data_IF_323323139970
#
_entry.id   IF_323323139970
#
_cell.length_a   1.000
_cell.length_b   1.000
_cell.length_c   1.000
_cell.angle_alpha   90.00
_cell.angle_beta   90.00
_cell.angle_gamma   90.00
#
_symmetry.space_group_name_H-M   'P 1'
#
loop_
_entity.id
_entity.type
_entity.pdbx_description
1 polymer ?
#
# COMPACT_ATOMS: atom_id res chain seq x y z
N UNK A 1 -2.41 66.80 -48.85
CA UNK A 1 -2.96 65.46 -49.03
C UNK A 1 -2.89 65.14 -47.45
N UNK A 2 -3.89 65.11 -47.00
CA UNK A 2 -4.03 64.63 -44.80
C UNK A 2 -4.12 63.26 -44.96
N UNK A 3 -3.22 62.76 -44.19
CA UNK A 3 -3.40 61.71 -43.32
C UNK A 3 -3.81 61.18 -42.60
N UNK A 4 -5.62 60.59 -42.92
CA UNK A 4 -6.35 60.36 -41.61
C UNK A 4 -5.59 59.40 -40.67
N UNK A 5 -5.86 59.28 -39.31
CA UNK A 5 -5.15 59.24 -38.22
C UNK A 5 -6.01 57.67 -38.15
N UNK A 6 -5.85 56.40 -38.38
CA UNK A 6 -7.08 55.30 -38.13
C UNK A 6 -6.63 55.50 -36.29
N UNK A 7 -7.45 56.09 -35.90
CA UNK A 7 -7.63 55.99 -34.26
C UNK A 7 -8.23 54.53 -33.88
N UNK A 8 -7.38 53.20 -33.73
CA UNK A 8 -7.31 52.09 -33.13
C UNK A 8 -8.31 52.74 -31.67
N UNK A 9 -9.43 52.18 -31.76
CA UNK A 9 -10.54 52.24 -30.58
C UNK A 9 -9.65 50.68 -29.54
N UNK A 10 -9.28 51.42 -28.21
CA UNK A 10 -9.17 49.82 -27.40
C UNK A 10 -9.87 49.19 -27.16
N UNK A 11 -10.17 48.13 -27.74
CA UNK A 11 -11.28 47.16 -27.75
C UNK A 11 -11.31 46.71 -26.10
N UNK A 12 -12.33 46.86 -25.56
CA UNK A 12 -12.88 46.44 -23.95
C UNK A 12 -12.51 44.79 -23.90
N UNK A 13 -11.97 44.55 -22.66
CA UNK A 13 -11.61 42.62 -22.20
C UNK A 13 -13.26 42.21 -22.93
N UNK A 14 -14.27 42.43 -22.70
CA UNK A 14 -15.48 42.12 -23.39
C UNK A 14 -15.42 41.57 -24.71
N UNK A 15 -14.75 43.06 -25.34
CA UNK A 15 -14.91 42.37 -26.80
C UNK A 15 -13.68 41.28 -27.47
N UNK A 16 -12.55 40.91 -26.55
CA UNK A 16 -11.84 40.24 -26.66
C UNK A 16 -12.56 38.71 -26.84
N UNK A 17 -13.11 38.32 -25.38
CA UNK A 17 -14.15 37.51 -25.26
C UNK A 17 -15.05 36.85 -26.59
N UNK A 18 -16.13 37.63 -26.37
CA UNK A 18 -17.04 38.05 -27.58
C UNK A 18 -17.10 39.51 -28.73
N UNK A 19 -17.03 39.18 -29.77
CA UNK A 19 -17.06 40.54 -30.66
C UNK A 19 -18.78 40.13 -31.25
N UNK A 20 -19.78 40.80 -31.17
CA UNK A 20 -20.94 40.61 -32.01
C UNK A 20 -21.10 41.59 -32.80
N UNK A 21 -20.13 42.64 -33.58
CA UNK A 21 -20.18 43.02 -34.58
C UNK A 21 -19.36 42.08 -35.80
N UNK A 22 -18.36 41.59 -35.50
CA UNK A 22 -17.76 40.20 -36.30
C UNK A 22 -18.00 38.80 -35.64
N UNK A 23 -18.70 38.93 -34.91
CA UNK A 23 -19.41 37.21 -34.34
C UNK A 23 -17.86 36.55 -33.96
N UNK A 24 -16.54 36.99 -33.30
CA UNK A 24 -15.50 35.76 -33.11
C UNK A 24 -16.24 35.90 -31.40
N UNK A 25 -15.37 34.74 -31.22
CA UNK A 25 -15.16 34.62 -29.71
C UNK A 25 -13.52 34.04 -30.04
N UNK A 26 -12.92 35.13 -28.66
CA UNK A 26 -11.44 34.87 -28.42
C UNK A 26 -10.62 35.26 -29.59
N UNK A 27 -11.42 36.46 -30.55
CA UNK A 27 -10.51 36.88 -31.63
C UNK A 27 -10.42 35.99 -32.86
N UNK A 28 -10.94 35.35 -33.14
CA UNK A 28 -11.43 34.08 -34.15
C UNK A 28 -12.69 33.84 -34.34
N UNK A 29 -13.35 33.32 -35.80
CA UNK A 29 -14.50 32.88 -36.23
C UNK A 29 -15.07 31.54 -35.72
N UNK A 30 -16.48 31.83 -35.94
CA UNK A 30 -16.58 30.20 -35.55
C UNK A 30 -16.19 29.25 -36.57
N UNK A 31 -16.20 29.87 -37.96
CA UNK A 31 -15.64 29.13 -38.71
C UNK A 31 -14.12 28.25 -38.49
N UNK A 32 -13.21 29.63 -37.86
CA UNK A 32 -11.98 29.20 -37.70
C UNK A 32 -11.44 28.15 -36.23
N UNK A 33 -12.54 28.17 -35.69
CA UNK A 33 -12.44 27.19 -34.60
C UNK A 33 -13.25 25.90 -34.98
N UNK A 34 -14.13 25.47 -35.83
CA UNK A 34 -14.18 24.10 -36.64
C UNK A 34 -13.11 23.97 -36.89
N UNK A 35 -12.22 24.65 -37.95
CA UNK A 35 -11.21 23.99 -38.17
C UNK A 35 -9.90 23.29 -37.04
N UNK A 36 -10.15 24.32 -36.29
CA UNK A 36 -8.90 23.82 -35.37
C UNK A 36 -9.80 22.61 -33.98
N UNK A 37 -10.53 22.85 -33.93
CA UNK A 37 -11.42 21.20 -33.22
C UNK A 37 -11.34 20.01 -34.27
N UNK A 38 -11.80 20.39 -35.49
CA UNK A 38 -11.69 19.19 -36.28
C UNK A 38 -10.29 18.35 -36.62
N UNK A 39 -9.08 19.49 -36.97
CA UNK A 39 -7.50 19.43 -36.48
C UNK A 39 -6.71 18.85 -35.33
N UNK A 40 -7.65 18.86 -34.24
CA UNK A 40 -7.19 18.75 -32.95
C UNK A 40 -7.90 17.19 -32.91
N UNK A 41 -9.23 17.33 -33.26
CA UNK A 41 -10.19 15.75 -33.09
C UNK A 41 -9.16 14.33 -33.77
N UNK A 42 -8.65 14.77 -35.13
CA UNK A 42 -8.40 13.97 -35.99
C UNK A 42 -6.68 13.36 -35.16
N UNK A 43 -6.22 14.84 -34.63
CA UNK A 43 -4.38 15.05 -34.61
C UNK A 43 -4.74 13.90 -33.11
N UNK A 44 -5.56 14.24 -32.15
CA UNK A 44 -5.58 13.42 -31.02
C UNK A 44 -6.23 12.02 -30.82
N UNK A 45 -6.80 11.74 -31.96
CA UNK A 45 -7.40 10.07 -32.34
C UNK A 45 -6.28 9.65 -32.76
N UNK A 46 -5.49 9.87 -33.84
CA UNK A 46 -4.08 9.30 -34.46
C UNK A 46 -3.11 9.22 -32.97
N UNK A 47 -2.97 10.02 -32.30
CA UNK A 47 -2.06 9.89 -31.23
C UNK A 47 -2.95 8.77 -30.30
N UNK A 48 -3.77 8.85 -30.10
CA UNK A 48 -4.49 7.63 -28.92
C UNK A 48 -4.50 6.29 -29.76
N UNK A 49 -4.39 6.10 -30.63
CA UNK A 49 -4.87 5.15 -31.95
C UNK A 49 -2.94 4.75 -31.80
N UNK A 50 -2.02 5.35 -31.81
CA UNK A 50 -0.63 5.23 -31.82
C UNK A 50 -0.24 4.46 -30.35
N UNK A 51 -0.73 5.49 -28.87
CA UNK A 51 -0.59 5.24 -27.69
C UNK A 51 -1.36 3.48 -27.38
N UNK A 52 -2.68 3.56 -28.21
CA UNK A 52 -2.91 2.04 -28.09
C UNK A 52 -2.95 1.05 -28.41
N UNK A 53 -2.23 1.06 -29.86
CA UNK A 53 -1.24 -0.07 -30.38
C UNK A 53 0.03 -0.05 -29.98
N UNK A 54 0.67 0.52 -29.26
CA UNK A 54 1.83 0.43 -28.10
C UNK A 54 1.58 -0.02 -26.93
N UNK A 55 0.64 0.36 -26.29
CA UNK A 55 0.21 -1.03 -25.53
C UNK A 55 -0.01 -2.07 -25.68
N UNK A 56 -1.22 -1.87 -26.38
CA UNK A 56 -1.33 -3.32 -27.04
C UNK A 56 -0.41 -4.32 -27.02
N UNK A 57 0.42 -4.04 -27.78
CA UNK A 57 1.79 -4.74 -28.33
C UNK A 57 2.75 -5.27 -27.02
N UNK A 58 3.12 -4.18 -26.41
CA UNK A 58 3.70 -4.29 -24.86
C UNK A 58 2.83 -5.09 -24.17
N UNK A 59 1.48 -5.28 -23.81
CA UNK A 59 0.50 -6.35 -23.35
C UNK A 59 0.93 -7.32 -23.34
N UNK A 60 1.16 -7.87 -25.02
CA UNK A 60 1.11 -9.24 -25.40
C UNK A 60 2.66 -9.57 -25.43
N UNK A 61 3.55 -9.25 -24.62
CA UNK A 61 4.78 -9.62 -24.57
C UNK A 61 4.71 -10.03 -22.81
N UNK A 62 3.44 -9.49 -22.15
CA UNK A 62 3.63 -10.49 -20.69
C UNK A 62 2.82 -11.24 -20.22
N UNK A 63 3.24 -11.83 -19.03
CA UNK A 63 2.78 -13.09 -18.92
C UNK A 63 1.93 -13.39 -17.80
N UNK A 64 0.54 -13.57 -17.83
CA UNK A 64 -0.66 -13.51 -17.30
C UNK A 64 -0.44 -13.57 -15.70
N UNK A 65 0.57 -13.89 -15.52
CA UNK A 65 0.62 -15.46 -14.02
C UNK A 65 1.99 -14.07 -12.82
N UNK A 66 3.02 -14.07 -14.26
CA UNK A 66 4.53 -13.97 -13.26
C UNK A 66 5.22 -12.58 -14.08
N UNK A 67 5.50 -11.69 -13.41
CA UNK A 67 6.27 -10.44 -14.37
C UNK A 67 7.24 -11.20 -14.87
N UNK A 68 7.75 -10.92 -16.40
CA UNK A 68 8.70 -10.95 -17.03
C UNK A 68 10.12 -11.00 -16.28
N UNK A 69 10.31 -9.54 -15.88
CA UNK A 69 11.27 -8.41 -15.92
C UNK A 69 10.83 -8.48 -14.30
N UNK A 70 11.90 -9.25 -13.66
CA UNK A 70 11.94 -8.85 -11.71
C UNK A 70 13.52 -8.24 -11.19
N UNK A 71 14.40 -8.00 -12.63
CA UNK A 71 15.75 -7.61 -12.03
C UNK A 71 15.95 -6.12 -11.36
N UNK A 72 14.73 -5.20 -11.33
CA UNK A 72 15.05 -3.97 -10.58
C UNK A 72 13.48 -3.80 -9.67
N UNK A 73 13.36 -4.52 -8.94
CA UNK A 73 12.39 -4.64 -7.98
C UNK A 73 12.41 -3.82 -7.15
N UNK A 74 11.50 -2.72 -6.77
CA UNK A 74 11.96 -2.08 -5.23
C UNK A 74 11.68 -2.60 -4.27
N UNK A 75 12.25 -2.70 -3.01
CA UNK A 75 12.55 -2.71 -1.93
C UNK A 75 10.87 -2.77 -1.37
N UNK A 76 10.30 -4.03 -1.10
CA UNK A 76 8.95 -4.13 -0.23
C UNK A 76 8.49 -3.36 0.81
N UNK A 77 7.40 -2.20 0.79
CA UNK A 77 7.15 -1.40 1.77
C UNK A 77 6.16 -2.06 2.97
N UNK A 78 5.92 -1.41 3.59
CA UNK A 78 5.28 -2.48 4.85
C UNK A 78 4.21 -1.85 5.50
N UNK A 79 2.55 -2.40 5.53
CA UNK A 79 1.72 -1.61 6.26
C UNK A 79 1.20 -1.93 7.19
N UNK A 80 0.37 -1.00 8.05
CA UNK A 80 -0.11 -1.28 8.96
C UNK A 80 -1.47 -1.72 9.40
N UNK A 81 -2.10 -2.29 10.17
CA UNK A 81 -3.47 -1.97 10.57
C UNK A 81 -3.79 -1.77 12.28
N UNK A 82 -4.47 -0.89 12.80
CA UNK A 82 -5.53 -0.33 11.46
C UNK A 82 -4.90 0.83 10.67
N UNK A 83 -5.60 1.33 9.94
CA UNK A 83 -4.88 2.07 9.16
C UNK A 83 -6.03 3.58 9.69
N UNK A 84 -5.14 4.16 10.46
CA UNK A 84 -5.54 6.04 10.41
C UNK A 84 -5.43 6.90 9.26
N UNK A 85 -6.35 7.48 9.09
CA UNK A 85 -5.97 8.89 8.22
C UNK A 85 -4.42 9.45 8.69
N UNK A 86 -3.97 9.66 7.27
CA UNK A 86 -2.39 10.14 6.98
C UNK A 86 -1.53 9.29 7.83
N UNK A 87 -1.92 7.87 8.33
CA UNK A 87 -1.13 7.30 9.36
C UNK A 87 -0.81 7.60 10.69
N UNK A 88 -1.92 7.75 10.91
CA UNK A 88 -1.85 8.90 12.46
C UNK A 88 -2.46 7.81 13.06
N UNK A 89 -2.52 7.02 14.75
CA UNK A 89 -3.36 6.69 15.26
C UNK A 89 -3.55 7.48 16.79
N UNK A 90 -4.64 8.35 17.11
CA UNK A 90 -5.15 9.02 17.66
C UNK A 90 -6.32 8.78 18.62
N UNK A 91 -6.46 8.04 20.10
CA UNK A 91 -7.63 8.41 20.90
C UNK A 91 -7.64 8.60 21.85
N UNK A 92 -8.56 8.79 22.63
CA UNK A 92 -8.63 8.81 23.68
C UNK A 92 -9.41 7.89 24.77
N UNK A 93 -8.64 7.45 25.77
CA UNK A 93 -9.45 6.41 26.79
C UNK A 93 -10.21 6.42 27.42
N UNK A 94 -10.83 7.37 27.82
CA UNK A 94 -11.96 7.51 28.36
C UNK A 94 -12.93 7.65 27.38
N UNK A 95 -13.28 7.71 25.65
CA UNK A 95 -14.11 7.90 25.13
C UNK A 95 -14.05 6.70 24.16
N UNK A 96 -14.64 6.03 24.34
CA UNK A 96 -14.72 4.67 23.35
C UNK A 96 -15.06 4.85 21.97
N UNK A 97 -15.94 5.84 21.63
CA UNK A 97 -16.21 6.08 20.19
C UNK A 97 -14.81 6.77 19.26
N UNK A 98 -13.84 7.26 20.29
CA UNK A 98 -12.87 7.20 19.48
C UNK A 98 -11.59 6.37 19.12
N UNK A 99 -11.35 5.00 19.69
CA UNK A 99 -10.81 3.93 19.44
C UNK A 99 -11.54 1.93 19.27
N UNK A 100 -13.01 2.51 19.44
CA UNK A 100 -14.12 1.51 18.41
C UNK A 100 -13.71 1.56 17.30
N UNK A 101 -13.54 2.22 16.35
CA UNK A 101 -13.48 2.36 14.86
C UNK A 101 -12.19 1.73 14.65
N UNK A 102 -11.25 1.62 15.49
CA UNK A 102 -9.97 0.88 15.04
C UNK A 102 -9.92 -0.87 15.66
N UNK A 103 -10.73 -0.72 16.96
CA UNK A 103 -10.87 -2.33 17.03
C UNK A 103 -11.62 -2.51 15.82
N UNK A 104 -12.61 -2.47 15.21
CA UNK A 104 -13.79 -2.51 14.24
C UNK A 104 -13.03 -2.96 12.84
N UNK A 105 -11.93 -1.87 12.92
CA UNK A 105 -10.66 -2.49 11.75
C UNK A 105 -10.24 -3.00 12.17
N UNK A 106 -9.31 -3.63 13.02
CA UNK A 106 -8.71 -4.64 13.20
C UNK A 106 -9.54 -6.13 12.97
N UNK A 107 -10.55 -6.15 13.59
CA UNK A 107 -11.82 -7.33 13.35
C UNK A 107 -12.30 -7.48 12.04
N UNK A 108 -12.37 -6.80 11.79
CA UNK A 108 -12.74 -6.71 9.73
C UNK A 108 -11.72 -6.70 9.01
N UNK A 109 -10.47 -6.36 9.39
CA UNK A 109 -9.01 -7.18 8.70
C UNK A 109 -8.82 -8.61 9.35
N UNK A 110 -8.97 -8.65 9.85
CA UNK A 110 -8.41 -10.44 10.86
C UNK A 110 -9.60 -11.39 10.30
N UNK A 111 -11.16 -11.05 9.61
CA UNK A 111 -12.06 -11.96 9.35
C UNK A 111 -11.52 -13.22 8.87
N UNK A 112 -10.80 -12.77 7.23
CA UNK A 112 -10.16 -13.72 6.69
C UNK A 112 -9.64 -14.93 7.31
N UNK A 113 -8.37 -14.59 8.40
CA UNK A 113 -7.62 -15.32 9.18
C UNK A 113 -8.50 -16.16 10.29
N UNK A 114 -9.51 -16.16 9.95
CA UNK A 114 -10.26 -17.33 10.91
C UNK A 114 -9.71 -18.56 10.79
N UNK A 115 -9.55 -19.23 12.14
CA UNK A 115 -8.87 -20.25 11.60
C UNK A 115 -9.81 -21.50 11.57
N UNK A 116 -10.77 -21.77 11.24
CA UNK A 116 -11.55 -22.46 10.67
C UNK A 116 -11.77 -22.38 9.06
N UNK A 117 -11.71 -21.12 8.68
CA UNK A 117 -11.53 -20.64 6.95
C UNK A 117 -10.40 -21.11 6.66
N UNK A 118 -9.43 -20.93 7.18
CA UNK A 118 -7.67 -21.25 6.82
C UNK A 118 -7.84 -22.54 6.86
N UNK A 119 -8.04 -23.92 7.74
CA UNK A 119 -8.02 -24.89 8.04
C UNK A 119 -8.45 -25.62 6.65
N UNK A 120 -9.72 -25.01 6.18
CA UNK A 120 -10.65 -25.62 4.75
C UNK A 120 -9.98 -25.11 3.71
N UNK A 121 -9.40 -23.64 4.01
CA UNK A 121 -8.57 -23.39 2.09
C UNK A 121 -7.38 -23.72 2.03
N UNK A 122 -6.61 -23.50 3.08
CA UNK A 122 -4.96 -23.30 3.03
C UNK A 122 -4.61 -24.82 3.62
N UNK A 123 -3.59 -25.11 3.05
CA UNK A 123 -2.39 -25.99 3.96
C UNK A 123 -1.64 -26.28 5.24
N UNK A 124 -1.24 -27.02 5.85
CA UNK A 124 -0.01 -26.95 7.12
C UNK A 124 0.97 -27.23 5.80
N UNK A 125 2.02 -26.14 5.96
CA UNK A 125 3.50 -26.05 5.81
C UNK A 125 4.26 -26.16 6.53
N UNK A 126 5.41 -26.95 6.49
CA UNK A 126 6.79 -26.86 7.31
C UNK A 126 7.63 -25.71 7.53
N UNK A 127 7.16 -24.87 8.96
CA UNK A 127 7.64 -23.63 9.35
C UNK A 127 9.30 -23.30 8.62
N UNK A 128 9.84 -22.49 8.50
CA UNK A 128 11.10 -21.66 8.44
C UNK A 128 11.82 -22.35 7.13
N UNK A 129 11.31 -22.71 5.85
CA UNK A 129 11.46 -23.04 4.56
C UNK A 129 10.60 -22.66 3.80
N UNK A 130 11.06 -22.40 2.25
CA UNK A 130 10.11 -21.80 1.64
C UNK A 130 9.19 -22.63 1.15
N UNK A 131 7.70 -22.27 1.10
CA UNK A 131 6.66 -23.49 0.15
C UNK A 131 6.84 -23.60 -1.41
N UNK A 132 7.95 -23.65 -2.04
CA UNK A 132 8.37 -23.70 -3.10
C UNK A 132 7.39 -24.67 -4.23
N UNK A 133 7.05 -24.10 -5.15
CA UNK A 133 5.73 -25.47 -5.90
C UNK A 133 6.33 -24.93 -7.39
N UNK A 134 7.08 -25.87 -8.18
CA UNK A 134 7.38 -26.06 -9.10
C UNK A 134 6.46 -26.31 -10.39
N UNK A 135 6.65 -25.49 -11.55
CA UNK A 135 5.61 -26.18 -12.80
C UNK A 135 6.57 -27.34 -13.15
N UNK A 136 5.61 -28.41 -13.68
CA UNK A 136 5.83 -29.66 -14.72
C UNK A 136 6.64 -28.86 -16.08
N UNK A 137 7.49 -28.37 -16.49
CA UNK A 137 8.08 -27.84 -18.02
C UNK A 137 6.76 -26.58 -18.01
N UNK A 138 6.24 -26.65 -19.53
CA UNK A 138 5.43 -26.09 -19.54
C UNK A 138 3.97 -26.13 -19.07
N UNK A 139 3.53 -26.97 -18.29
CA UNK A 139 2.70 -27.05 -17.43
C UNK A 139 2.80 -26.13 -16.37
N UNK A 140 1.35 -25.18 -16.01
CA UNK A 140 2.18 -25.35 -14.52
C UNK A 140 0.90 -25.40 -13.84
N UNK A 141 1.30 -25.52 -12.90
CA UNK A 141 0.60 -26.25 -11.71
C UNK A 141 0.31 -24.58 -10.90
N UNK A 142 -1.03 -24.94 -11.50
CA UNK A 142 -2.04 -23.97 -10.95
C UNK A 142 -3.50 -24.49 -10.79
N UNK A 143 -4.58 -24.16 -9.96
CA UNK A 143 -4.24 -23.55 -8.58
C UNK A 143 -2.40 -23.57 -7.33
N UNK A 144 -1.82 -22.58 -7.21
CA UNK A 144 -1.10 -22.77 -6.43
C UNK A 144 -1.45 -22.94 -4.84
N UNK A 145 -1.50 -23.91 -4.11
CA UNK A 145 -2.03 -23.54 -2.74
C UNK A 145 -1.28 -23.08 -1.34
N UNK A 146 -1.97 -22.40 -0.70
CA UNK A 146 -1.78 -21.16 0.38
C UNK A 146 -1.27 -22.19 1.48
N UNK A 147 -0.02 -21.60 2.03
CA UNK A 147 0.18 -22.07 3.85
C UNK A 147 -1.15 -21.31 4.56
N UNK A 148 -1.43 -22.19 5.70
CA UNK A 148 -2.35 -21.72 6.81
C UNK A 148 -1.60 -20.72 7.71
N UNK A 149 -2.39 -19.50 7.73
CA UNK A 149 -1.94 -18.83 8.64
C UNK A 149 -2.92 -19.20 10.04
N UNK A 150 -2.18 -19.43 11.19
CA UNK A 150 -3.25 -19.31 12.31
C UNK A 150 -3.22 -18.35 13.08
N UNK A 151 -4.04 -17.83 13.36
CA UNK A 151 -4.52 -16.61 14.08
C UNK A 151 -3.81 -16.30 15.29
N UNK A 152 -3.89 -16.98 16.49
CA UNK A 152 -3.70 -17.31 17.60
C UNK A 152 -2.04 -17.24 18.01
N UNK A 153 -1.28 -17.39 16.71
CA UNK A 153 0.17 -16.81 17.10
C UNK A 153 0.65 -15.69 17.21
N UNK A 154 -0.76 -14.73 16.91
CA UNK A 154 -0.68 -13.08 17.32
C UNK A 154 -1.32 -12.92 18.87
N UNK A 155 -1.24 -13.91 19.62
CA UNK A 155 -1.33 -14.41 21.14
C UNK A 155 -2.67 -13.39 21.75
N UNK A 156 -2.00 -11.76 21.99
CA UNK A 156 -3.09 -10.93 22.71
C UNK A 156 -3.69 -9.85 21.50
N UNK A 157 -2.86 -10.09 20.64
CA UNK A 157 -3.11 -8.92 19.37
C UNK A 157 -4.37 -9.81 18.41
N UNK A 158 -4.38 -11.14 18.77
CA UNK A 158 -5.18 -11.86 17.96
C UNK A 158 -7.21 -11.94 17.93
N UNK A 159 -7.09 -10.75 18.83
CA UNK A 159 -8.39 -10.44 19.01
C UNK A 159 -9.64 -11.72 19.41
N UNK A 160 -8.82 -13.01 19.61
CA UNK A 160 -9.11 -14.41 20.43
C UNK A 160 -9.03 -13.94 21.75
N UNK A 161 -7.99 -13.47 23.02
CA UNK A 161 -8.07 -13.30 24.34
C UNK A 161 -8.44 -12.26 24.39
N UNK A 162 -7.80 -10.91 23.93
CA UNK A 162 -7.96 -10.05 23.84
C UNK A 162 -9.02 -9.75 22.82
N UNK A 163 -10.50 -8.86 23.08
CA UNK A 163 -11.83 -8.24 21.79
C UNK A 163 -11.15 -6.60 21.52
N UNK A 164 -10.42 -6.10 22.29
CA UNK A 164 -10.61 -4.50 22.66
C UNK A 164 -8.52 -4.50 21.60
N UNK A 165 -8.46 -5.63 21.48
CA UNK A 165 -6.62 -5.64 21.33
C UNK A 165 -5.76 -4.32 22.09
N UNK A 166 -5.87 -4.16 23.62
CA UNK A 166 -5.57 -3.36 24.29
C UNK A 166 -5.63 -2.22 24.11
N UNK A 167 -6.49 -1.67 23.21
CA UNK A 167 -7.11 -0.22 22.80
C UNK A 167 -7.50 0.41 24.12
N UNK A 168 -8.57 -0.23 24.96
CA UNK A 168 -9.00 0.18 26.32
C UNK A 168 -8.03 0.35 27.25
N UNK A 169 -6.66 -0.40 27.32
CA UNK A 169 -5.91 -0.04 28.71
C UNK A 169 -4.80 0.69 27.91
N UNK A 170 -5.11 0.85 26.83
CA UNK A 170 -3.42 2.01 26.34
C UNK A 170 -2.83 0.76 25.99
N UNK A 171 -3.03 -0.09 25.66
CA UNK A 171 -1.64 -0.76 25.15
C UNK A 171 -1.80 -1.32 23.69
N UNK A 172 -2.50 -0.27 22.49
CA UNK A 172 -3.13 -1.06 21.41
C UNK A 172 -2.07 -1.82 20.54
N UNK A 173 -2.39 -2.63 20.38
CA UNK A 173 -1.85 -3.71 19.59
C UNK A 173 -1.75 -2.96 17.66
N UNK A 174 -0.98 -3.26 16.74
CA UNK A 174 -1.15 -2.93 15.45
C UNK A 174 -0.35 -4.17 14.64
N UNK A 175 -0.86 -4.29 13.66
CA UNK A 175 -0.95 -5.37 13.47
C UNK A 175 0.37 -4.71 12.12
N UNK A 176 1.52 -5.71 11.44
CA UNK A 176 2.23 -5.11 10.63
C UNK A 176 2.23 -6.07 9.19
N UNK A 177 1.82 -5.82 7.85
CA UNK A 177 2.40 -6.49 6.88
C UNK A 177 3.18 -6.24 5.97
N UNK A 178 3.95 -7.40 5.11
CA UNK A 178 5.29 -7.07 4.14
C UNK A 178 4.06 -6.63 3.00
N UNK A 179 4.42 -5.95 1.72
CA UNK A 179 3.71 -5.92 0.61
C UNK A 179 4.09 -7.27 -0.20
N UNK A 180 2.87 -7.22 -0.92
CA UNK A 180 3.80 -8.88 -1.95
C UNK A 180 3.94 -8.36 -3.23
N UNK A 181 4.89 -9.08 -2.80
CA UNK A 181 5.64 -9.03 -4.53
C UNK A 181 5.91 -10.60 -5.09
N UNK A 182 5.22 -10.91 -5.88
CA UNK A 182 5.93 -11.98 -6.64
C UNK A 182 6.59 -12.59 -6.70
N UNK A 183 7.15 -13.60 -6.37
CA UNK A 183 8.59 -14.65 -6.53
C UNK A 183 9.22 -13.95 -5.48
N UNK A 184 9.15 -13.30 -4.94
CA UNK A 184 9.86 -12.86 -3.50
C UNK A 184 10.11 -13.51 -2.59
N UNK A 185 11.37 -14.05 -2.32
CA UNK A 185 12.20 -14.50 -1.47
C UNK A 185 12.63 -13.76 0.14
N UNK A 186 11.99 -13.27 0.75
CA UNK A 186 12.32 -12.47 1.75
C UNK A 186 13.23 -12.81 2.59
N UNK A 187 14.66 -13.10 2.46
CA UNK A 187 15.33 -14.23 3.62
C UNK A 187 15.90 -14.97 3.16
N UNK A 188 17.19 -16.05 3.55
CA UNK A 188 17.25 -17.17 3.48
C UNK A 188 16.55 -18.57 4.39
N UNK A 189 17.00 -19.89 3.95
CA UNK A 189 16.54 -20.33 4.34
C UNK A 189 16.92 -21.03 6.06
N UNK A 190 15.98 -20.86 6.72
CA UNK A 190 16.35 -21.08 7.95
C UNK A 190 16.45 -19.73 9.17
N UNK A 191 16.18 -18.54 8.06
CA UNK A 191 16.38 -16.77 8.25
C UNK A 191 15.28 -16.36 7.86
N UNK A 192 14.23 -16.11 8.73
CA UNK A 192 13.27 -15.17 8.60
C UNK A 192 13.37 -14.02 8.93
N UNK A 193 12.94 -13.33 7.71
CA UNK A 193 12.92 -11.53 8.16
C UNK A 193 11.91 -11.41 9.25
N UNK A 194 12.61 -10.40 9.87
CA UNK A 194 12.01 -10.18 11.53
C UNK A 194 11.46 -8.23 11.19
N UNK A 195 10.76 -7.49 12.21
CA UNK A 195 10.31 -6.27 12.16
C UNK A 195 10.54 -6.24 13.11
N UNK A 196 11.79 -4.73 13.49
CA UNK A 196 11.50 -3.85 14.08
C UNK A 196 10.86 -2.50 14.72
N UNK A 197 10.17 -2.25 16.04
CA UNK A 197 10.08 -0.88 15.83
C UNK A 197 10.78 -0.03 16.63
N UNK A 198 10.92 1.33 16.74
CA UNK A 198 11.08 2.16 17.42
C UNK A 198 10.58 3.01 17.68
N UNK A 199 10.92 4.36 18.34
CA UNK A 199 10.52 5.72 17.91
C UNK A 199 11.87 6.35 17.26
N UNK A 200 11.66 7.67 16.64
CA UNK A 200 12.60 8.68 16.18
C UNK A 200 13.29 8.96 17.79
N UNK A 201 14.64 9.45 16.96
CA UNK A 201 15.42 10.11 18.38
C UNK A 201 14.71 10.76 19.21
N UNK A 202 13.76 11.90 18.71
CA UNK A 202 13.47 12.67 19.45
C UNK A 202 12.53 12.08 20.72
N UNK A 203 11.43 11.00 20.17
CA UNK A 203 10.62 10.62 21.01
C UNK A 203 11.23 9.28 21.58
N UNK A 204 12.05 8.11 21.78
CA UNK A 204 13.07 7.57 22.03
C UNK A 204 12.34 6.88 23.35
N UNK A 205 12.56 7.92 24.52
CA UNK A 205 12.17 7.81 25.95
C UNK A 205 10.20 7.59 26.05
N UNK A 206 9.66 7.96 24.89
CA UNK A 206 7.95 8.20 24.96
C UNK A 206 7.61 6.44 24.89
N UNK A 207 8.37 5.94 23.85
CA UNK A 207 7.82 4.37 23.41
C UNK A 207 7.58 3.60 24.57
N UNK A 208 8.62 2.98 25.10
CA UNK A 208 8.80 2.12 26.19
C UNK A 208 8.81 0.92 25.48
N UNK A 209 8.23 -0.36 26.36
CA UNK A 209 8.63 -1.44 25.96
C UNK A 209 7.54 -2.05 24.75
N UNK A 210 8.27 -2.73 24.14
CA UNK A 210 7.12 -2.82 22.87
C UNK A 210 7.22 -4.79 22.67
N UNK A 211 6.07 -5.67 23.00
CA UNK A 211 5.99 -6.94 22.49
C UNK A 211 5.62 -7.37 21.04
N UNK A 212 6.42 -8.41 20.66
CA UNK A 212 5.91 -8.68 19.59
C UNK A 212 5.64 -10.15 19.20
N UNK A 213 4.19 -10.36 18.49
CA UNK A 213 3.81 -11.80 18.04
C UNK A 213 3.76 -11.91 16.80
N UNK A 214 4.50 -12.83 16.41
CA UNK A 214 5.02 -13.99 17.37
C UNK A 214 6.26 -13.85 17.57
N UNK A 215 6.81 -13.91 18.77
CA UNK A 215 7.79 -13.86 19.22
C UNK A 215 8.94 -13.49 18.18
N UNK A 216 10.35 -12.22 18.71
CA UNK A 216 10.74 -12.09 17.31
C UNK A 216 10.15 -10.61 16.63
N UNK A 217 9.20 -11.02 16.04
CA UNK A 217 8.77 -9.91 14.90
C UNK A 217 8.59 -10.73 13.53
N UNK A 218 9.08 -12.43 13.75
CA UNK A 218 9.25 -13.12 12.37
C UNK A 218 8.06 -12.53 11.27
N UNK A 219 8.24 -12.81 9.76
CA UNK A 219 7.76 -13.32 9.03
C UNK A 219 8.17 -14.53 8.50
N UNK A 220 7.22 -15.41 8.71
CA UNK A 220 7.85 -17.37 8.11
C UNK A 220 7.82 -17.32 7.07
N UNK A 221 8.89 -18.48 6.53
CA UNK A 221 9.30 -18.22 5.40
C UNK A 221 8.65 -19.28 4.48
N UNK A 222 7.58 -19.97 5.60
CA UNK A 222 6.41 -21.00 4.88
C UNK A 222 5.41 -19.84 3.96
N UNK A 223 6.03 -18.80 4.01
CA UNK A 223 4.30 -18.19 3.61
C UNK A 223 5.11 -17.45 2.05
N UNK A 224 5.95 -17.62 1.60
CA UNK A 224 6.59 -17.62 0.97
C UNK A 224 7.21 -18.51 -0.09
N UNK A 225 7.51 -18.35 -1.26
CA UNK A 225 7.16 -17.20 -2.02
C UNK A 225 5.83 -16.76 -2.44
N UNK A 226 4.75 -15.76 -2.93
CA UNK A 226 3.94 -15.28 -3.25
C UNK A 226 3.89 -15.55 -4.79
N UNK A 227 2.49 -16.18 -5.13
CA UNK A 227 2.26 -16.71 -6.84
C UNK A 227 1.54 -15.98 -7.51
N UNK A 228 1.18 -14.85 -6.63
CA UNK A 228 0.40 -14.00 -7.46
C UNK A 228 -1.60 -14.51 -7.66
N UNK A 229 -2.27 -13.40 -7.95
CA UNK A 229 -3.83 -13.43 -7.32
C UNK A 229 -4.55 -14.75 -7.89
N UNK A 230 -3.79 -14.73 -9.29
CA UNK A 230 -4.47 -15.46 -10.57
C UNK A 230 -3.73 -16.91 -10.11
N UNK A 231 -2.82 -17.20 -9.36
CA UNK A 231 -2.13 -18.41 -9.50
C UNK A 231 -2.49 -18.59 -8.14
N UNK A 232 -3.08 -18.25 -6.93
CA UNK A 232 -2.87 -17.92 -5.53
C UNK A 232 -3.65 -17.56 -4.87
N UNK A 233 -5.10 -18.05 -5.56
CA UNK A 233 -6.55 -17.40 -4.70
C UNK A 233 -6.62 -16.97 -3.65
N UNK A 234 -6.55 -18.26 -2.76
CA UNK A 234 -6.43 -18.14 -1.02
C UNK A 234 -5.01 -17.90 -0.71
N UNK A 235 -4.37 -17.15 -1.12
CA UNK A 235 -3.06 -17.33 0.03
C UNK A 235 -3.59 -15.84 0.84
N UNK A 236 -2.88 -16.06 1.68
CA UNK A 236 -3.32 -15.97 3.62
C UNK A 236 -1.70 -14.87 3.79
N UNK A 237 -1.82 -13.64 3.69
CA UNK A 237 -0.18 -12.96 3.70
C UNK A 237 0.33 -13.11 5.64
N UNK A 238 1.26 -13.16 5.86
CA UNK A 238 2.17 -13.21 7.09
C UNK A 238 1.76 -12.18 7.42
N UNK A 239 1.54 -12.35 9.11
CA UNK A 239 0.87 -10.83 10.19
C UNK A 239 2.20 -10.78 10.93
N UNK A 240 2.51 -10.29 11.99
CA UNK A 240 3.28 -9.59 12.49
C UNK A 240 2.43 -8.71 13.21
N UNK A 241 1.84 -8.84 14.70
CA UNK A 241 1.40 -7.87 15.62
C UNK A 241 2.17 -7.03 16.96
N UNK A 242 2.60 -5.94 16.63
CA UNK A 242 3.38 -5.27 18.07
C UNK A 242 2.27 -4.79 19.01
N UNK A 243 2.91 -4.70 20.12
CA UNK A 243 1.71 -4.26 21.34
C UNK A 243 2.50 -3.14 21.86
N UNK A 244 2.14 -1.94 22.22
CA UNK A 244 2.89 -1.21 23.39
C UNK A 244 2.53 -1.26 24.58
N UNK A 245 3.31 -1.55 25.31
CA UNK A 245 3.38 -2.19 26.73
C UNK A 245 3.12 -0.52 27.51
N UNK A 246 4.37 0.60 27.28
CA UNK A 246 4.06 1.56 28.00
C UNK A 246 4.27 2.78 27.11
N UNK A 247 3.29 3.23 26.45
CA UNK A 247 3.72 4.10 25.87
C UNK A 247 3.31 5.75 26.57
N UNK A 248 4.01 6.91 26.42
CA UNK A 248 3.57 8.25 27.49
C UNK A 248 2.15 8.77 26.70
N UNK A 249 1.67 8.49 27.36
CA UNK A 249 -0.18 9.73 27.38
C UNK A 249 0.15 11.01 26.93
N UNK A 250 -0.46 11.55 25.71
CA UNK A 250 -0.94 13.02 25.42
C UNK A 250 0.52 13.19 25.22
N UNK A 251 1.27 12.34 24.07
CA UNK A 251 2.40 13.19 23.51
C UNK A 251 2.28 12.31 22.06
N UNK A 252 2.83 12.98 20.96
CA UNK A 252 2.72 12.59 20.06
C UNK A 252 4.43 12.05 19.74
N UNK A 253 4.22 10.43 19.33
CA UNK A 253 5.08 9.33 19.16
C UNK A 253 5.14 9.17 17.83
N UNK A 254 6.20 9.48 16.82
CA UNK A 254 6.13 8.82 16.00
C UNK A 254 7.55 8.11 15.59
N UNK A 255 6.90 6.60 15.40
CA UNK A 255 6.86 5.26 15.99
C UNK A 255 7.22 4.92 14.15
N UNK A 256 8.71 4.36 13.91
CA UNK A 256 9.30 4.01 12.71
C UNK A 256 9.26 2.54 12.70
N UNK A 257 8.81 1.58 11.88
CA UNK A 257 9.20 -0.16 11.86
C UNK A 257 9.46 -0.35 11.00
N UNK A 258 10.86 -1.22 10.97
CA UNK A 258 11.61 -1.75 9.43
C UNK A 258 12.07 -3.42 9.63
N UNK A 259 11.93 -3.83 8.58
CA UNK A 259 11.83 -4.58 8.41
C UNK A 259 13.74 -5.25 7.95
N UNK A 260 13.93 -6.50 8.72
CA UNK A 260 15.60 -6.59 9.05
C UNK A 260 15.19 -8.33 8.02
N UNK A 261 16.00 -8.18 7.00
CA UNK A 261 16.15 -9.32 6.05
C UNK A 261 17.49 -9.27 5.60
N UNK A 262 18.04 -10.55 5.15
CA UNK A 262 19.60 -11.17 4.58
C UNK A 262 19.38 -10.53 3.45
N UNK A 263 18.27 -10.28 2.77
CA UNK A 263 17.84 -10.25 1.12
C UNK A 263 17.08 -8.75 0.74
N UNK A 264 17.19 -8.01 1.86
CA UNK A 264 16.14 -6.87 1.53
C UNK A 264 17.29 -5.87 2.16
N UNK A 265 18.58 -5.52 1.70
CA UNK A 265 19.39 -4.82 2.13
C UNK A 265 19.51 -3.29 1.40
N UNK A 266 19.11 -2.97 0.43
CA UNK A 266 18.71 -1.32 0.07
C UNK A 266 17.80 -0.89 0.40
N UNK A 267 17.86 -0.03 1.50
CA UNK A 267 17.02 1.20 2.24
C UNK A 267 17.48 2.79 1.12
N UNK A 268 16.55 2.56 0.48
CA UNK A 268 16.84 4.18 -0.28
C UNK A 268 16.27 5.20 0.95
N UNK A 269 17.47 6.18 1.28
CA UNK A 269 17.01 7.39 1.65
C UNK A 269 16.22 8.10 1.25
N UNK A 270 15.77 8.26 -0.20
CA UNK A 270 14.96 8.86 -1.12
C UNK A 270 13.44 8.32 -0.84
N UNK A 271 13.33 6.59 -0.83
CA UNK A 271 11.86 6.20 -0.46
C UNK A 271 11.54 6.01 0.98
N UNK A 272 11.31 6.68 1.28
CA UNK A 272 10.27 6.76 2.81
C UNK A 272 9.88 5.30 3.22
N UNK A 273 8.80 4.56 2.55
CA UNK A 273 8.52 3.48 2.65
C UNK A 273 9.13 1.95 2.42
N UNK A 274 10.48 1.99 1.47
CA UNK A 274 11.20 0.96 1.49
C UNK A 274 11.50 -0.36 2.80
N UNK A 275 10.94 -0.77 2.69
CA UNK A 275 11.48 -1.52 4.08
C UNK A 275 10.89 -1.49 5.01
N UNK A 276 10.27 -0.29 5.21
CA UNK A 276 9.60 0.09 6.59
C UNK A 276 8.59 0.82 6.39
N UNK A 277 7.69 1.40 7.55
CA UNK A 277 6.34 2.48 8.03
C UNK A 277 6.98 3.17 8.78
N UNK A 278 6.19 4.70 8.82
CA UNK A 278 6.26 5.48 9.83
C UNK A 278 4.93 5.87 9.79
N UNK A 279 4.75 5.91 11.46
CA UNK A 279 3.48 6.58 11.63
C UNK A 279 3.25 6.81 13.03
N UNK A 280 2.24 8.21 13.51
CA UNK A 280 2.21 8.82 14.86
C UNK A 280 1.17 7.69 15.48
N UNK A 281 1.67 7.72 16.92
CA UNK A 281 0.92 6.94 17.67
C UNK A 281 0.23 8.08 18.80
N UNK A 282 -0.57 8.59 19.19
CA UNK A 282 -1.20 9.67 20.21
C UNK A 282 -2.40 8.85 21.37
N UNK A 283 -1.96 8.67 22.48
CA UNK A 283 -2.93 8.39 23.55
C UNK A 283 -3.20 9.64 24.45
N UNK A 284 -4.96 10.02 24.33
CA UNK A 284 -5.22 10.84 25.62
C UNK A 284 -5.76 10.29 26.77
N UNK A 285 -5.70 11.08 27.99
CA UNK A 285 -5.52 10.48 28.77
C UNK A 285 -7.51 11.42 29.54
#
# INVERSE_FOLDING_TARGET
MAKEDEKKESGTWKDFFWNPRTHELLGRTASSWGLILLFYLVFYTFLAGVFCLTMYVMLLTLDDYQPTWQDRLATPGMMIRPKGEALEIIYDLKSTETWESYVQALDSFLKPYNNSQQAVNNDDCTPDQFNIQEDSGNVRNNPKRSCRFNRTTLEDCSGITDRLYGYQEGKPCILIKLNRVIGMKPGKDGQSPYVTCGAKKEDAESIGEIAYFPPNGTFNLMYYPYYGMKAQVNYSQPLVAVKFMNISFNTDVNVECKINSNTITEFSERDKFAGRVSFKLRINT
#
